data_IF_453690543977
#
_entry.id   IF_453690543977
#
_cell.length_a   1.000
_cell.length_b   1.000
_cell.length_c   1.000
_cell.angle_alpha   90.00
_cell.angle_beta   90.00
_cell.angle_gamma   90.00
#
_symmetry.space_group_name_H-M   'P 1'
#
loop_
_entity.id
_entity.type
_entity.pdbx_description
1 polymer ?
#
# COMPACT_ATOMS: atom_id res chain seq x y z
N UNK A 1 10.71 44.45 -4.85
CA UNK A 1 11.21 45.35 -3.23
C UNK A 1 11.90 46.64 -4.27
N UNK A 2 11.41 47.73 -3.75
CA UNK A 2 11.94 49.18 -4.65
C UNK A 2 13.41 49.38 -5.30
N UNK A 3 13.17 49.46 -6.43
CA UNK A 3 14.64 50.17 -7.16
C UNK A 3 15.02 51.27 -6.68
N UNK A 4 15.75 50.95 -5.93
CA UNK A 4 16.60 52.42 -5.17
C UNK A 4 17.40 52.77 -6.21
N UNK A 5 17.23 53.71 -7.02
CA UNK A 5 18.27 54.82 -8.14
C UNK A 5 19.18 54.98 -6.77
N UNK A 6 20.83 54.70 -7.19
CA UNK A 6 21.64 55.35 -6.57
C UNK A 6 22.20 56.56 -7.36
N UNK A 7 21.78 57.45 -7.45
CA UNK A 7 22.00 58.59 -7.51
C UNK A 7 23.47 59.13 -7.15
N UNK A 8 24.62 58.58 -7.96
CA UNK A 8 26.26 58.84 -7.86
C UNK A 8 26.50 60.07 -9.01
N UNK A 9 26.07 60.71 -8.65
CA UNK A 9 26.18 62.15 -9.68
C UNK A 9 27.10 63.50 -8.23
N UNK A 10 28.09 63.71 -8.11
CA UNK A 10 28.28 64.99 -7.63
C UNK A 10 29.01 64.11 -6.47
N UNK A 11 30.63 64.24 -6.67
CA UNK A 11 31.87 65.15 -5.98
C UNK A 11 33.44 64.50 -6.62
N UNK A 12 33.38 65.02 -7.55
CA UNK A 12 34.70 64.82 -8.45
C UNK A 12 34.88 66.39 -9.19
N UNK A 13 35.08 67.05 -8.61
CA UNK A 13 35.99 68.79 -8.93
C UNK A 13 37.06 68.55 -7.68
N UNK A 14 38.09 68.27 -8.27
CA UNK A 14 39.34 68.98 -7.60
C UNK A 14 40.48 67.69 -7.90
N UNK A 15 41.25 68.33 -8.26
CA UNK A 15 42.73 67.42 -8.98
C UNK A 15 42.66 66.83 -9.97
N UNK A 16 42.89 67.31 -11.16
CA UNK A 16 44.19 66.94 -11.99
C UNK A 16 43.63 65.50 -12.56
N UNK A 17 42.41 64.55 -13.03
CA UNK A 17 42.08 63.39 -13.68
C UNK A 17 41.73 64.18 -15.03
N UNK A 18 42.64 63.37 -15.70
CA UNK A 18 42.49 63.28 -17.67
C UNK A 18 41.11 62.65 -17.45
N UNK A 19 40.06 63.39 -18.51
CA UNK A 19 38.55 62.83 -18.90
C UNK A 19 37.94 61.17 -19.38
N UNK A 20 39.85 61.28 -20.10
CA UNK A 20 39.81 59.34 -20.77
C UNK A 20 39.99 58.53 -19.54
N UNK A 21 40.97 58.96 -18.14
CA UNK A 21 40.84 58.33 -17.59
C UNK A 21 39.49 57.82 -16.56
N UNK A 22 38.75 59.01 -16.27
CA UNK A 22 37.43 58.53 -15.55
C UNK A 22 36.74 57.62 -16.55
N UNK A 23 36.94 58.06 -17.85
CA UNK A 23 36.12 56.74 -18.85
C UNK A 23 36.45 55.43 -18.84
N UNK A 24 37.46 55.44 -18.69
CA UNK A 24 38.10 54.11 -18.81
C UNK A 24 37.43 53.31 -17.17
N UNK A 25 37.81 54.01 -16.20
CA UNK A 25 37.35 53.55 -15.14
C UNK A 25 35.80 53.39 -14.95
N UNK A 26 35.35 54.18 -15.65
CA UNK A 26 33.96 53.81 -15.89
C UNK A 26 33.04 52.47 -16.40
N UNK A 27 34.34 52.60 -17.74
CA UNK A 27 34.17 51.01 -18.79
C UNK A 27 33.99 49.88 -17.71
N UNK A 28 35.77 50.05 -17.23
CA UNK A 28 35.83 48.94 -16.36
C UNK A 28 34.65 48.46 -15.39
N UNK A 29 34.18 49.90 -14.59
CA UNK A 29 33.20 49.79 -13.59
C UNK A 29 32.22 48.98 -14.37
N UNK A 30 31.56 49.43 -15.37
CA UNK A 30 30.03 48.72 -16.21
C UNK A 30 30.11 47.22 -16.40
N UNK A 31 31.66 46.94 -17.01
CA UNK A 31 31.79 45.47 -17.26
C UNK A 31 32.55 44.56 -16.06
N UNK A 32 32.30 45.66 -15.00
CA UNK A 32 32.31 44.41 -13.68
C UNK A 32 30.47 43.95 -13.38
N UNK A 33 30.00 45.18 -13.27
CA UNK A 33 28.49 45.21 -12.95
C UNK A 33 27.89 44.16 -13.91
N UNK A 34 28.32 44.11 -15.52
CA UNK A 34 27.38 43.03 -16.30
C UNK A 34 28.38 41.75 -16.15
N UNK A 35 29.23 41.22 -15.61
CA UNK A 35 29.59 40.22 -15.28
C UNK A 35 29.04 39.57 -13.90
N UNK A 36 28.51 40.91 -12.91
CA UNK A 36 28.44 40.35 -11.69
C UNK A 36 26.84 40.39 -11.83
N UNK A 37 25.90 40.82 -12.87
CA UNK A 37 24.61 40.41 -13.01
C UNK A 37 24.80 39.02 -13.91
N UNK A 38 25.49 38.39 -14.72
CA UNK A 38 24.91 37.46 -15.37
C UNK A 38 25.81 35.99 -14.42
N UNK A 39 26.44 36.49 -13.52
CA UNK A 39 26.49 35.54 -12.18
C UNK A 39 25.60 35.59 -11.37
N UNK A 40 24.92 36.06 -11.31
CA UNK A 40 23.75 36.45 -9.94
C UNK A 40 22.29 35.83 -11.14
N UNK A 41 22.58 36.01 -12.30
CA UNK A 41 21.00 35.11 -12.90
C UNK A 41 21.58 33.76 -13.39
N UNK A 42 22.60 33.24 -13.39
CA UNK A 42 23.13 31.90 -13.12
C UNK A 42 23.38 30.93 -11.93
N UNK A 43 23.45 31.67 -10.82
CA UNK A 43 23.15 31.68 -9.45
C UNK A 43 21.34 31.69 -9.20
N UNK A 44 20.68 32.10 -9.93
CA UNK A 44 19.23 32.16 -9.65
C UNK A 44 18.80 30.84 -10.18
N UNK A 45 18.80 30.12 -11.17
CA UNK A 45 19.36 29.58 -12.27
C UNK A 45 19.74 27.83 -11.99
N UNK A 46 20.70 27.99 -11.24
CA UNK A 46 21.13 26.90 -10.04
C UNK A 46 20.11 26.54 -8.89
N UNK A 47 19.76 27.58 -8.42
CA UNK A 47 18.71 27.33 -7.23
C UNK A 47 17.31 26.90 -7.37
N UNK A 48 16.84 27.52 -9.01
CA UNK A 48 15.38 26.97 -9.28
C UNK A 48 15.39 25.35 -9.85
N UNK A 49 16.62 25.33 -10.58
CA UNK A 49 17.00 24.05 -10.93
C UNK A 49 17.01 22.65 -10.21
N UNK A 50 17.65 23.14 -8.70
CA UNK A 50 17.89 22.31 -7.43
C UNK A 50 16.59 22.06 -6.71
N UNK A 51 15.98 23.34 -7.19
CA UNK A 51 14.18 23.38 -6.25
C UNK A 51 13.54 22.54 -7.11
N UNK A 52 13.68 22.11 -8.13
CA UNK A 52 12.59 21.33 -9.48
C UNK A 52 12.86 19.84 -9.02
N UNK A 53 14.20 19.82 -8.80
CA UNK A 53 15.12 18.27 -8.96
C UNK A 53 14.79 17.51 -7.61
N UNK A 54 14.58 18.88 -6.30
CA UNK A 54 14.25 18.03 -4.88
C UNK A 54 12.89 18.11 -4.48
N UNK A 55 11.91 19.01 -5.27
CA UNK A 55 10.40 18.92 -5.30
C UNK A 55 10.29 17.15 -6.32
N UNK A 56 11.03 17.05 -7.33
CA UNK A 56 10.58 15.74 -7.99
C UNK A 56 11.27 14.18 -7.34
N UNK A 57 11.86 14.93 -6.42
CA UNK A 57 12.76 13.74 -5.53
C UNK A 57 11.57 13.56 -4.47
N UNK A 58 11.29 14.74 -3.73
CA UNK A 58 10.02 14.67 -2.58
C UNK A 58 8.93 13.95 -3.18
N UNK A 59 8.48 14.57 -4.12
CA UNK A 59 7.20 13.75 -4.98
C UNK A 59 7.33 11.82 -5.45
N UNK A 60 8.49 11.70 -5.71
CA UNK A 60 9.10 10.38 -6.27
C UNK A 60 9.31 9.78 -4.77
N UNK A 61 9.71 10.17 -3.74
CA UNK A 61 9.62 9.91 -2.57
C UNK A 61 8.22 9.27 -2.29
N UNK A 62 7.45 10.37 -1.68
CA UNK A 62 5.82 10.39 -1.43
C UNK A 62 5.07 9.22 -2.08
N UNK A 63 5.48 9.35 -3.43
CA UNK A 63 4.59 8.36 -4.85
C UNK A 63 5.47 6.66 -3.63
N UNK A 64 6.96 6.64 -3.62
CA UNK A 64 7.52 5.09 -4.08
C UNK A 64 6.98 4.73 -1.89
N UNK A 65 6.73 6.39 -1.15
CA UNK A 65 5.63 5.49 0.21
C UNK A 65 4.14 5.36 -0.31
N UNK A 66 3.56 4.44 -0.76
CA UNK A 66 2.74 3.49 -1.57
C UNK A 66 1.77 3.38 -0.03
N UNK A 67 1.09 4.45 0.70
CA UNK A 67 0.59 4.60 1.72
C UNK A 67 -1.11 4.88 0.99
N UNK A 68 -2.08 3.71 1.86
CA UNK A 68 -3.24 4.21 1.07
C UNK A 68 -4.23 5.14 1.83
N UNK A 69 -4.15 6.73 1.22
CA UNK A 69 -4.80 7.82 1.83
C UNK A 69 -6.24 7.12 1.28
N UNK A 70 -7.33 6.98 2.04
CA UNK A 70 -8.50 6.83 1.86
C UNK A 70 -9.10 7.88 0.63
N UNK A 71 -8.86 9.18 1.42
CA UNK A 71 -9.37 10.55 0.79
C UNK A 71 -9.27 10.52 -0.77
N UNK A 72 -7.76 10.19 -0.74
CA UNK A 72 -7.14 10.48 -2.47
C UNK A 72 -7.75 9.37 -3.41
N UNK A 73 -8.54 8.51 -3.07
CA UNK A 73 -8.78 7.23 -3.90
C UNK A 73 -10.07 7.40 -4.61
N UNK A 74 -10.00 7.20 -5.49
CA UNK A 74 -11.53 7.08 -6.52
C UNK A 74 -12.10 6.01 -6.28
N UNK A 75 -13.69 5.86 -6.03
CA UNK A 75 -14.86 4.64 -6.01
C UNK A 75 -13.80 3.41 -6.43
N UNK A 76 -13.67 3.54 -7.68
CA UNK A 76 -13.12 2.41 -8.47
C UNK A 76 -11.57 1.70 -7.43
N UNK A 77 -10.69 2.70 -7.20
CA UNK A 77 -9.34 2.17 -6.43
C UNK A 77 -9.97 1.36 -5.39
N UNK A 78 -10.71 2.42 -4.69
CA UNK A 78 -11.70 1.75 -3.10
C UNK A 78 -12.48 0.42 -3.57
N UNK A 79 -12.42 -0.08 -4.56
CA UNK A 79 -13.24 -0.79 -4.74
C UNK A 79 -12.07 -2.37 -5.25
N UNK A 80 -11.36 -1.91 -6.25
CA UNK A 80 -9.91 -2.93 -6.35
C UNK A 80 -9.15 -3.15 -4.83
N UNK A 81 -9.19 -2.15 -4.24
CA UNK A 81 -8.74 -2.64 -2.55
C UNK A 81 -9.07 -3.69 -2.16
N UNK A 82 -10.43 -3.16 -1.54
CA UNK A 82 -11.68 -4.30 -0.58
C UNK A 82 -11.36 -5.88 -1.88
N UNK A 83 -11.65 -5.29 -2.78
CA UNK A 83 -12.02 -6.80 -3.96
C UNK A 83 -10.57 -7.70 -3.53
N UNK A 84 -9.46 -6.98 -3.58
CA UNK A 84 -7.88 -7.95 -3.00
C UNK A 84 -7.80 -8.38 -2.09
N UNK A 85 -8.62 -7.34 -1.02
CA UNK A 85 -8.64 -7.71 0.67
C UNK A 85 -9.79 -8.85 0.77
N UNK A 86 -10.82 -9.63 -0.19
CA UNK A 86 -11.15 -10.55 0.07
C UNK A 86 -11.20 -11.97 -0.68
N UNK A 87 -10.19 -11.67 -1.87
CA UNK A 87 -9.74 -12.61 -2.65
C UNK A 87 -8.32 -13.24 -1.87
N UNK A 88 -8.00 -12.17 -1.17
CA UNK A 88 -6.32 -12.91 -0.62
C UNK A 88 -6.59 -13.67 0.84
N UNK A 89 -7.83 -13.22 1.64
CA UNK A 89 -8.19 -13.70 2.25
C UNK A 89 -8.93 -15.66 2.78
N UNK A 90 -9.37 -14.96 0.63
CA UNK A 90 -10.53 -16.78 -0.02
C UNK A 90 -9.57 -17.39 0.38
N UNK A 91 -8.04 -17.22 -0.64
CA UNK A 91 -6.76 -17.70 -0.90
C UNK A 91 -6.07 -18.63 0.94
N UNK A 92 -5.84 -18.01 1.20
CA UNK A 92 -5.38 -18.15 3.01
C UNK A 92 -6.42 -19.16 3.42
N UNK A 93 -7.67 -19.14 3.61
CA UNK A 93 -8.94 -20.02 3.75
C UNK A 93 -8.42 -21.40 3.02
N UNK A 94 -8.61 -21.35 1.77
CA UNK A 94 -8.58 -22.96 0.88
C UNK A 94 -7.21 -23.23 0.84
N UNK A 95 -6.50 -22.69 1.62
CA UNK A 95 -4.62 -23.34 1.73
C UNK A 95 -4.69 -24.11 2.71
N UNK A 96 -4.95 -23.09 3.48
CA UNK A 96 -5.20 -23.58 5.15
C UNK A 96 -6.32 -25.00 5.02
N UNK A 97 -6.86 -25.19 4.65
CA UNK A 97 -8.44 -26.28 4.51
C UNK A 97 -7.62 -27.05 3.58
N UNK A 98 -6.77 -26.92 2.25
CA UNK A 98 -6.12 -28.50 2.40
C UNK A 98 -5.16 -28.75 2.99
N UNK A 99 -4.25 -27.84 3.90
CA UNK A 99 -3.58 -27.99 4.57
C UNK A 99 -4.11 -28.95 6.10
N UNK A 100 -5.16 -28.66 5.82
CA UNK A 100 -6.00 -29.36 7.13
C UNK A 100 -6.53 -30.74 6.65
N UNK A 101 -7.03 -31.00 5.63
CA UNK A 101 -7.72 -31.84 5.02
C UNK A 101 -6.43 -33.06 4.81
N UNK A 102 -5.17 -32.54 4.56
CA UNK A 102 -3.90 -33.47 4.09
C UNK A 102 -3.53 -33.78 5.33
N UNK A 103 -3.32 -33.10 6.72
CA UNK A 103 -2.85 -33.60 8.06
C UNK A 103 -4.07 -34.03 8.57
N UNK A 104 -5.25 -34.32 8.44
CA UNK A 104 -6.50 -34.95 9.16
C UNK A 104 -6.13 -36.70 8.66
N UNK A 105 -5.56 -36.69 7.52
CA UNK A 105 -5.19 -37.98 6.72
C UNK A 105 -4.10 -38.85 7.40
N UNK A 106 -2.79 -38.03 7.96
CA UNK A 106 -1.96 -38.21 8.66
C UNK A 106 -1.73 -38.37 10.08
N UNK A 107 -2.56 -37.61 10.93
CA UNK A 107 -2.90 -37.65 12.49
C UNK A 107 -4.10 -36.11 12.80
N UNK A 108 -5.07 -37.21 12.93
CA UNK A 108 -6.76 -36.34 13.29
C UNK A 108 -6.88 -35.97 14.19
N UNK A 109 -5.52 -36.17 15.11
CA UNK A 109 -5.27 -35.30 16.41
C UNK A 109 -4.77 -34.00 16.33
N UNK A 110 -4.32 -33.99 15.69
CA UNK A 110 -3.21 -32.55 15.58
C UNK A 110 -3.57 -31.25 16.16
N UNK A 111 -3.14 -30.40 17.31
CA UNK A 111 -3.66 -29.59 18.08
C UNK A 111 -2.92 -28.23 16.99
N UNK A 112 -1.91 -28.30 16.59
CA UNK A 112 -1.28 -26.94 15.66
C UNK A 112 -0.34 -27.32 14.32
N UNK A 113 -0.50 -27.10 13.44
CA UNK A 113 -0.06 -27.18 12.42
C UNK A 113 0.89 -25.88 11.67
N UNK A 114 2.05 -25.76 11.26
CA UNK A 114 2.66 -24.62 10.02
C UNK A 114 2.30 -25.54 8.90
N UNK A 115 1.68 -24.43 7.95
CA UNK A 115 1.34 -24.74 6.31
C UNK A 115 2.77 -23.71 5.38
N UNK A 116 2.82 -24.43 4.90
CA UNK A 116 3.86 -23.45 3.75
C UNK A 116 2.69 -23.04 2.55
N UNK A 117 2.74 -22.17 2.15
CA UNK A 117 1.83 -21.09 1.23
C UNK A 117 2.84 -21.32 -0.08
N UNK A 118 4.07 -21.05 -0.59
CA UNK A 118 4.94 -21.61 -1.83
C UNK A 118 4.75 -23.70 -2.19
N UNK A 119 4.32 -24.01 -1.11
CA UNK A 119 4.20 -25.44 -1.58
C UNK A 119 2.84 -25.39 -2.08
N UNK A 120 1.64 -24.65 -2.51
CA UNK A 120 0.36 -24.30 -3.07
C UNK A 120 0.25 -23.51 -4.22
N UNK A 121 1.65 -23.32 -4.79
CA UNK A 121 1.98 -22.06 -5.64
C UNK A 121 0.83 -22.73 -7.22
N UNK A 122 0.75 -24.36 -7.37
CA UNK A 122 0.58 -24.35 -8.27
C UNK A 122 -0.71 -25.79 -8.34
N UNK A 123 -1.69 -25.75 -7.30
CA UNK A 123 -2.90 -26.21 -6.81
C UNK A 123 -3.96 -25.04 -6.92
N UNK A 124 -3.92 -24.12 -6.91
CA UNK A 124 -4.95 -23.15 -6.78
C UNK A 124 -6.14 -23.28 -7.52
N UNK A 125 -7.25 -23.05 -6.69
CA UNK A 125 -8.41 -22.61 -7.08
C UNK A 125 -7.92 -20.78 -6.98
N UNK A 126 -8.89 -20.44 -8.13
CA UNK A 126 -8.76 -18.94 -8.32
C UNK A 126 -10.07 -18.06 -8.08
N UNK A 127 -9.43 -16.94 -7.64
CA UNK A 127 -10.43 -16.28 -7.05
C UNK A 127 -10.98 -15.33 -8.52
N UNK A 128 -12.28 -15.40 -8.46
CA UNK A 128 -12.89 -14.86 -9.59
C UNK A 128 -12.67 -13.25 -9.86
N UNK A 129 -12.31 -12.40 -9.18
CA UNK A 129 -12.18 -10.93 -9.17
C UNK A 129 -11.11 -10.23 -9.39
N UNK A 130 -9.60 -10.67 -8.93
CA UNK A 130 -8.57 -10.12 -8.74
C UNK A 130 -7.53 -11.42 -9.23
N UNK A 131 -6.24 -11.21 -9.69
CA UNK A 131 -5.36 -11.62 -10.22
C UNK A 131 -4.45 -11.32 -9.13
N UNK A 132 -4.45 -12.40 -7.80
CA UNK A 132 -2.94 -12.48 -7.37
C UNK A 132 -2.00 -13.42 -7.71
N UNK A 133 -0.69 -13.12 -7.44
CA UNK A 133 0.21 -14.18 -7.20
C UNK A 133 0.58 -14.08 -5.77
N UNK A 134 0.26 -15.88 -5.37
CA UNK A 134 1.41 -16.07 -4.09
C UNK A 134 2.74 -16.09 -4.50
N UNK A 135 3.38 -15.79 -3.50
CA UNK A 135 4.86 -15.49 -3.56
C UNK A 135 5.62 -16.60 -2.26
N UNK A 136 5.68 -16.32 -1.06
CA UNK A 136 6.25 -16.98 -0.38
C UNK A 136 5.41 -16.52 1.44
N UNK A 137 5.17 -17.37 2.32
CA UNK A 137 4.80 -17.34 3.76
C UNK A 137 4.19 -18.72 4.36
N UNK A 138 4.05 -18.72 5.57
CA UNK A 138 3.79 -19.77 6.31
C UNK A 138 2.55 -19.25 7.39
N UNK A 139 1.35 -20.44 7.26
CA UNK A 139 0.02 -20.17 8.03
C UNK A 139 0.31 -21.19 9.23
N UNK A 140 -0.21 -20.30 10.25
CA UNK A 140 -0.04 -21.25 11.49
C UNK A 140 -1.39 -21.76 12.26
N UNK A 141 -2.18 -23.14 12.10
CA UNK A 141 -3.74 -23.30 12.20
C UNK A 141 -3.69 -24.34 13.12
N UNK A 142 -4.26 -23.39 14.29
CA UNK A 142 -4.72 -24.17 15.45
C UNK A 142 -6.23 -24.74 15.26
N UNK A 143 -6.12 -26.15 15.67
CA UNK A 143 -7.51 -26.98 16.13
C UNK A 143 -7.99 -26.46 17.21
N UNK A 144 -8.83 -25.59 17.23
CA UNK A 144 -9.51 -25.87 19.05
C UNK A 144 -10.94 -26.16 19.46
N UNK A 145 -11.20 -27.49 18.23
CA UNK A 145 -12.35 -28.35 18.27
C UNK A 145 -12.53 -28.76 17.03
N UNK A 146 -13.38 -29.86 17.20
CA UNK A 146 -13.79 -30.79 15.61
C UNK A 146 -14.22 -29.95 14.71
N UNK A 147 -14.80 -28.91 14.68
CA UNK A 147 -15.19 -28.28 13.68
C UNK A 147 -14.60 -26.25 13.83
N UNK A 148 -13.74 -26.05 14.55
CA UNK A 148 -13.11 -25.15 14.77
C UNK A 148 -11.57 -24.82 14.42
N UNK A 149 -11.43 -23.89 13.63
CA UNK A 149 -9.85 -23.70 13.46
C UNK A 149 -8.99 -22.37 13.34
N UNK A 150 -8.30 -21.92 13.99
CA UNK A 150 -7.93 -20.59 14.15
C UNK A 150 -6.78 -20.76 13.26
N UNK A 151 -6.91 -19.67 12.05
CA UNK A 151 -5.36 -19.75 11.12
C UNK A 151 -4.75 -18.04 11.70
N UNK A 152 -3.74 -17.92 11.66
CA UNK A 152 -2.29 -16.64 11.83
C UNK A 152 -1.42 -17.16 11.17
N UNK A 153 -0.60 -15.91 11.09
CA UNK A 153 0.83 -15.89 10.31
C UNK A 153 1.70 -15.54 11.23
N UNK A 154 2.48 -16.21 11.77
CA UNK A 154 3.39 -16.01 12.51
C UNK A 154 5.22 -15.05 11.71
N UNK A 155 4.81 -15.27 10.75
CA UNK A 155 5.93 -13.78 9.32
C UNK A 155 4.99 -13.82 8.27
N UNK A 156 4.82 -12.79 7.87
CA UNK A 156 4.91 -11.89 6.58
C UNK A 156 4.34 -13.29 5.09
N UNK A 157 3.15 -13.43 5.05
CA UNK A 157 2.86 -13.81 4.00
C UNK A 157 3.08 -12.48 3.15
N UNK A 158 3.50 -13.02 1.68
CA UNK A 158 3.56 -11.94 0.80
C UNK A 158 2.96 -12.57 -1.01
N UNK A 159 2.45 -11.74 -1.44
CA UNK A 159 1.74 -11.62 -2.52
C UNK A 159 1.67 -10.66 -3.34
N UNK A 160 1.33 -10.68 -4.68
CA UNK A 160 1.07 -9.71 -5.77
C UNK A 160 0.34 -9.65 -6.52
N UNK A 161 -0.18 -8.16 -6.64
CA UNK A 161 -1.93 -8.00 -7.35
C UNK A 161 -1.74 -6.69 -8.03
N UNK A 162 -1.42 -7.00 -9.57
CA UNK A 162 -0.27 -6.05 -10.26
C UNK A 162 -1.87 -5.18 -10.51
N UNK A 163 -3.14 -5.07 -9.82
CA UNK A 163 -4.43 -4.44 -10.33
C UNK A 163 -4.41 -2.82 -9.25
N UNK A 164 -3.38 -3.15 -8.21
CA UNK A 164 -3.21 -2.07 -6.98
C UNK A 164 -1.94 -1.93 -7.18
N UNK A 165 -0.84 -2.45 -7.21
CA UNK A 165 0.66 -2.71 -7.06
C UNK A 165 1.57 -3.33 -8.00
N UNK A 166 2.59 -3.10 -8.63
CA UNK A 166 3.70 -3.62 -9.05
C UNK A 166 4.45 -4.42 -7.98
N UNK A 167 4.51 -4.27 -6.71
CA UNK A 167 5.36 -4.18 -5.74
C UNK A 167 4.64 -5.67 -5.11
N UNK A 168 5.64 -6.02 -4.17
CA UNK A 168 5.19 -7.05 -2.94
C UNK A 168 4.14 -6.48 -2.11
N UNK A 169 3.07 -7.22 -1.99
CA UNK A 169 1.75 -7.04 -0.73
C UNK A 169 2.73 -7.90 0.37
N UNK A 170 2.52 -7.11 1.27
CA UNK A 170 2.87 -8.41 2.88
C UNK A 170 1.36 -8.21 3.41
N UNK A 171 0.93 -9.36 3.94
CA UNK A 171 -0.07 -9.98 5.18
C UNK A 171 0.09 -10.30 5.97
N UNK A 172 -0.12 -9.90 6.81
CA UNK A 172 0.15 -10.58 8.35
C UNK A 172 -1.24 -10.78 9.31
N UNK A 173 -1.47 -11.79 9.60
CA UNK A 173 -2.98 -12.19 11.16
C UNK A 173 -1.86 -12.44 12.19
N UNK A 174 -2.03 -11.14 13.08
CA UNK A 174 -1.22 -11.42 14.29
C UNK A 174 -2.54 -11.73 15.54
N UNK A 175 -2.43 -12.49 16.87
CA UNK A 175 -3.10 -11.91 18.06
C UNK A 175 -4.85 -11.72 18.23
N UNK A 176 -4.61 -10.75 17.91
CA UNK A 176 -6.25 -9.77 17.93
C UNK A 176 -6.44 -9.42 16.14
N UNK A 177 -6.00 -10.12 15.45
CA UNK A 177 -5.90 -10.64 13.96
C UNK A 177 -6.18 -12.09 13.21
N UNK A 178 -6.82 -12.61 13.23
CA UNK A 178 -7.02 -14.05 13.05
C UNK A 178 -8.20 -14.41 11.83
N UNK A 179 -8.45 -15.48 11.53
CA UNK A 179 -9.54 -16.85 10.86
C UNK A 179 -9.84 -17.53 11.29
N UNK A 180 -11.16 -17.18 11.75
CA UNK A 180 -12.14 -18.36 12.73
C UNK A 180 -12.54 -19.12 11.52
N UNK A 181 -13.00 -20.12 11.46
CA UNK A 181 -13.49 -21.11 10.67
C UNK A 181 -14.26 -22.13 11.45
N UNK A 182 -15.51 -22.30 11.66
CA UNK A 182 -16.02 -22.91 12.15
C UNK A 182 -17.01 -23.58 10.92
N UNK A 183 -16.78 -25.04 10.82
CA UNK A 183 -17.23 -26.00 9.84
C UNK A 183 -18.75 -26.57 10.45
N UNK A 184 -19.88 -26.62 9.71
CA UNK A 184 -20.98 -27.16 10.35
C UNK A 184 -20.76 -29.34 10.52
N UNK A 185 -21.32 -29.63 11.21
CA UNK A 185 -20.96 -31.06 11.54
C UNK A 185 -22.38 -31.45 10.82
N UNK A 186 -23.61 -31.00 10.44
CA UNK A 186 -24.39 -31.00 9.18
C UNK A 186 -24.69 -30.24 8.23
N UNK A 187 -24.78 -30.72 6.64
CA UNK A 187 -24.65 -30.64 5.52
C UNK A 187 -25.65 -29.68 5.00
N UNK A 188 -25.99 -28.56 6.04
CA UNK A 188 -27.03 -27.43 5.62
C UNK A 188 -26.37 -26.26 6.24
N UNK A 189 -25.44 -25.99 6.29
CA UNK A 189 -25.08 -24.86 7.13
C UNK A 189 -23.52 -24.57 6.51
N UNK A 190 -23.07 -23.11 5.51
CA UNK A 190 -22.58 -23.08 5.52
C UNK A 190 -21.32 -22.59 6.19
N UNK A 191 -20.22 -23.10 6.08
CA UNK A 191 -18.96 -22.75 7.17
C UNK A 191 -18.86 -20.72 7.39
N UNK A 192 -18.78 -21.18 8.69
CA UNK A 192 -18.84 -19.46 9.01
C UNK A 192 -17.61 -18.68 9.30
N UNK A 193 -16.89 -18.06 8.37
CA UNK A 193 -15.69 -16.73 8.70
C UNK A 193 -15.74 -15.55 9.59
N UNK A 194 -14.98 -15.49 10.61
CA UNK A 194 -14.69 -14.73 11.23
C UNK A 194 -13.60 -13.67 10.69
N UNK A 195 -12.67 -12.52 10.51
CA UNK A 195 -11.92 -11.98 10.13
C UNK A 195 -11.60 -10.85 10.60
N UNK A 196 -10.36 -10.52 11.24
CA UNK A 196 -9.91 -9.40 11.58
C UNK A 196 -8.42 -9.48 10.83
N UNK A 197 -8.22 -8.49 10.35
CA UNK A 197 -7.13 -8.40 9.00
C UNK A 197 -6.05 -7.16 8.94
N UNK A 198 -4.96 -7.70 8.81
CA UNK A 198 -3.92 -6.24 9.03
C UNK A 198 -3.20 -6.42 7.55
N UNK A 199 -2.88 -5.51 6.66
CA UNK A 199 -2.27 -5.27 5.50
C UNK A 199 -0.89 -4.78 5.96
N UNK A 200 0.04 -4.53 5.30
CA UNK A 200 1.79 -4.13 5.33
C UNK A 200 1.84 -3.66 4.22
N UNK A 201 2.48 -2.94 3.59
CA UNK A 201 3.21 -3.13 2.64
C UNK A 201 4.88 -3.00 3.49
N UNK A 202 4.98 -3.98 3.52
CA UNK A 202 6.50 -4.12 3.94
C UNK A 202 7.81 -3.24 3.99
N UNK A 203 7.29 -2.24 3.02
CA UNK A 203 8.33 -1.39 2.76
C UNK A 203 9.01 -0.47 3.72
N UNK A 204 8.22 -0.05 5.17
CA UNK A 204 8.47 0.62 5.72
C UNK A 204 8.26 0.00 7.78
N UNK A 205 9.49 0.54 7.97
CA UNK A 205 9.85 -0.47 9.67
C UNK A 205 8.48 -0.06 11.00
N UNK A 206 7.92 1.43 10.56
CA UNK A 206 6.74 1.91 11.21
C UNK A 206 5.70 1.55 11.05
N UNK A 207 5.09 0.84 11.44
CA UNK A 207 3.08 0.62 11.65
C UNK A 207 2.41 1.56 10.71
N UNK A 208 2.76 2.26 9.44
CA UNK A 208 2.29 2.72 8.61
C UNK A 208 1.05 2.23 7.80
N UNK A 209 0.55 1.07 8.35
CA UNK A 209 -0.23 0.11 7.34
C UNK A 209 -1.85 0.37 7.23
N UNK A 210 -2.26 0.39 6.29
CA UNK A 210 -3.80 0.09 6.15
C UNK A 210 -4.59 -1.03 6.96
N UNK A 211 -5.70 -1.12 7.02
CA UNK A 211 -6.18 -2.17 8.07
C UNK A 211 -7.77 -2.41 7.60
N UNK A 212 -8.01 -3.58 7.25
CA UNK A 212 -9.61 -4.24 6.74
C UNK A 212 -10.12 -4.81 8.06
N UNK A 213 -11.01 -4.19 8.58
CA UNK A 213 -11.51 -5.12 9.95
C UNK A 213 -12.93 -5.55 9.77
N UNK A 214 -13.23 -6.63 9.64
CA UNK A 214 -14.32 -6.61 9.75
C UNK A 214 -15.15 -6.30 10.82
N UNK A 215 -16.70 -5.77 10.62
CA UNK A 215 -17.26 -5.76 11.83
C UNK A 215 -18.07 -6.69 12.70
N UNK A 216 -17.57 -6.63 14.14
CA UNK A 216 -17.14 -7.01 14.79
C UNK A 216 -18.56 -8.34 15.03
N UNK A 217 -18.33 -9.97 14.68
CA UNK A 217 -19.45 -10.78 14.94
C UNK A 217 -20.15 -11.07 13.50
N UNK A 218 -19.30 -10.55 12.04
CA UNK A 218 -20.01 -10.79 11.13
C UNK A 218 -19.51 -11.79 10.54
N UNK A 219 -20.10 -13.09 9.73
CA UNK A 219 -19.50 -14.34 9.46
C UNK A 219 -19.46 -14.01 7.59
N UNK A 220 -18.67 -14.59 7.12
CA UNK A 220 -18.88 -14.69 5.38
C UNK A 220 -18.92 -16.17 5.11
N UNK A 221 -19.70 -16.71 3.79
CA UNK A 221 -20.15 -17.74 3.33
C UNK A 221 -18.75 -17.80 2.92
N UNK A 222 -18.02 -19.06 2.69
CA UNK A 222 -17.07 -19.41 2.20
C UNK A 222 -17.71 -21.01 0.75
N UNK A 223 -17.51 -19.72 -0.64
CA UNK A 223 -18.14 -21.35 -1.60
C UNK A 223 -16.61 -21.47 -2.64
N UNK A 224 -17.06 -22.46 -2.63
CA UNK A 224 -16.02 -23.71 -3.64
C UNK A 224 -16.81 -23.66 -4.58
N UNK A 225 -16.73 -23.05 -6.00
CA UNK A 225 -17.66 -23.51 -7.14
C UNK A 225 -16.59 -24.79 -8.21
N UNK A 226 -16.93 -26.00 -7.47
CA UNK A 226 -16.30 -27.53 -8.11
C UNK A 226 -15.88 -27.35 -9.68
N UNK A 227 -16.87 -26.64 -10.24
CA UNK A 227 -17.03 -26.49 -11.71
C UNK A 227 -16.23 -25.91 -12.33
N UNK A 228 -16.21 -24.31 -11.77
CA UNK A 228 -15.10 -23.69 -12.44
C UNK A 228 -13.49 -23.19 -11.67
N UNK A 229 -13.47 -24.28 -10.49
CA UNK A 229 -12.75 -24.10 -9.75
C UNK A 229 -12.55 -23.15 -9.10
N UNK A 230 -13.67 -21.67 -9.22
CA UNK A 230 -13.64 -20.60 -8.35
C UNK A 230 -13.91 -20.57 -6.76
N UNK A 231 -13.14 -20.19 -5.89
CA UNK A 231 -13.37 -19.36 -4.54
C UNK A 231 -13.80 -17.60 -4.54
N UNK A 232 -14.69 -17.89 -3.51
CA UNK A 232 -15.20 -16.47 -2.89
C UNK A 232 -15.39 -16.89 -1.58
N UNK A 233 -15.35 -15.10 -1.11
CA UNK A 233 -16.20 -15.35 0.20
C UNK A 233 -17.17 -14.12 -0.50
N UNK A 234 -18.33 -14.61 -0.06
CA UNK A 234 -19.68 -14.32 -0.39
C UNK A 234 -20.53 -13.53 1.16
N UNK A 235 -21.56 -12.61 1.02
CA UNK A 235 -22.80 -12.79 1.70
C UNK A 235 -22.12 -11.66 3.17
N UNK A 236 -20.77 -11.39 3.29
CA UNK A 236 -20.45 -10.36 4.13
C UNK A 236 -19.85 -9.00 3.93
N UNK A 237 -19.46 -8.48 4.94
CA UNK A 237 -18.84 -7.09 5.12
C UNK A 237 -17.83 -6.62 6.19
N UNK A 238 -16.92 -5.72 5.75
CA UNK A 238 -16.25 -4.82 5.95
C UNK A 238 -16.02 -3.53 6.06
N UNK A 239 -14.93 -2.92 6.41
CA UNK A 239 -14.06 -1.76 6.20
C UNK A 239 -12.88 -1.66 6.12
N UNK A 240 -12.40 -0.82 5.48
CA UNK A 240 -11.03 -0.50 5.25
C UNK A 240 -11.06 0.84 6.08
N UNK A 241 -10.04 1.02 6.30
CA UNK A 241 -9.39 2.09 6.92
C UNK A 241 -7.69 2.41 6.74
N UNK A 242 -7.84 3.29 6.03
CA UNK A 242 -6.29 3.67 5.82
C UNK A 242 -5.61 4.99 6.53
N UNK A 243 -4.20 5.12 6.60
CA UNK A 243 -3.67 5.99 7.41
C UNK A 243 -4.34 7.63 7.59
N UNK A 244 -4.73 7.74 7.24
CA UNK A 244 -5.88 9.33 6.91
C UNK A 244 -6.89 9.52 8.03
N UNK A 245 -7.09 7.52 8.73
CA UNK A 245 -8.06 7.20 9.80
C UNK A 245 -9.42 7.69 9.27
N UNK A 246 -9.60 7.43 7.83
CA UNK A 246 -10.30 7.26 7.12
C UNK A 246 -10.94 6.24 6.67
N UNK A 247 -12.44 5.90 6.60
CA UNK A 247 -12.80 4.37 6.68
C UNK A 247 -13.97 4.14 5.05
N UNK A 248 -13.95 3.13 4.44
CA UNK A 248 -15.22 2.95 3.57
C UNK A 248 -15.56 1.67 4.48
N UNK A 249 -16.71 1.59 4.36
CA UNK A 249 -17.81 0.59 4.24
C UNK A 249 -17.72 -0.56 2.82
N UNK A 250 -17.44 -1.89 2.69
CA UNK A 250 -17.84 -2.44 1.72
C UNK A 250 -18.58 -3.88 2.17
N UNK A 251 -19.21 -4.45 1.08
CA UNK A 251 -19.62 -5.84 1.48
C UNK A 251 -19.56 -6.64 -0.06
N UNK A 252 -19.69 -7.92 0.21
CA UNK A 252 -19.40 -8.76 -1.18
C UNK A 252 -20.97 -9.25 -1.19
N UNK A 253 -21.37 -9.33 -2.63
CA UNK A 253 -22.55 -10.19 -3.18
C UNK A 253 -22.88 -11.28 -2.77
N UNK A 254 -23.43 -11.86 -3.99
CA UNK A 254 -23.65 -13.35 -3.51
C UNK A 254 -22.74 -14.32 -4.58
N UNK A 255 -21.79 -13.77 -5.30
CA UNK A 255 -20.72 -14.25 -6.28
C UNK A 255 -19.34 -13.30 -5.65
N UNK A 256 -19.47 -13.26 -4.85
CA UNK A 256 -18.40 -12.34 -4.18
C UNK A 256 -17.47 -11.12 -4.34
N UNK A 257 -18.33 -10.22 -5.78
CA UNK A 257 -18.04 -9.53 -6.15
C UNK A 257 -18.19 -8.23 -4.92
N UNK A 258 -17.01 -7.12 -4.60
CA UNK A 258 -17.26 -6.24 -3.67
C UNK A 258 -18.32 -5.15 -3.79
N UNK A 259 -18.57 -4.47 -3.82
CA UNK A 259 -20.01 -3.18 -3.44
C UNK A 259 -19.14 -2.48 -2.23
N UNK A 260 -19.29 -0.93 -3.08
CA UNK A 260 -18.96 0.27 -1.75
C UNK A 260 -20.30 0.19 -1.10
N UNK A 261 -20.49 0.28 -0.07
CA UNK A 261 -21.58 0.69 0.95
C UNK A 261 -20.74 2.49 1.33
#
# INVERSE_FOLDING_TARGET
MKKTHLILVMSIILFGCNSEDIKGAIDNINNVIDNTNDAIDSLDDITSDHNDDIKATIDNVNNAIAELNISSLTNIEKQNYAQISTDVNTLVLSIARTCVDKQDDINPNFTTLSCDIADHLTDLAITEFANIVLLNGKLTITRQSENLFVIKTNDDVTFKAPIISSNTIHYQLQDDYKISVQTSSEDTSSPSTTFSVFYTDGSLPDNGSWTTESFKNQSFTFTDDENTQLIALTSGRAKLTGKDNKSYSWSTDTTGKVVLK
#
